data_IF_574742816700
#
_entry.id   IF_574742816700
#
_cell.length_a   1.000
_cell.length_b   1.000
_cell.length_c   1.000
_cell.angle_alpha   90.00
_cell.angle_beta   90.00
_cell.angle_gamma   90.00
#
_symmetry.space_group_name_H-M   'P 1'
#
loop_
_entity.id
_entity.type
_entity.pdbx_description
1 polymer ?
#
# COMPACT_ATOMS: atom_id res chain seq x y z
N UNK A 1 31.17 -5.20 -39.53
CA UNK A 1 31.91 -4.17 -38.76
C UNK A 1 31.56 -2.96 -37.37
N UNK A 2 32.55 -3.17 -36.35
CA UNK A 2 32.19 -2.18 -35.37
C UNK A 2 31.91 -1.19 -35.84
N UNK A 3 31.27 -0.56 -34.17
CA UNK A 3 31.68 0.37 -33.20
C UNK A 3 30.31 0.55 -32.71
N UNK A 4 30.95 0.11 -30.94
CA UNK A 4 30.48 0.66 -29.88
C UNK A 4 31.31 2.19 -29.20
N UNK A 5 30.45 3.18 -29.02
CA UNK A 5 30.92 4.19 -27.87
C UNK A 5 30.34 4.54 -26.88
N UNK A 6 30.96 4.35 -25.88
CA UNK A 6 30.61 4.89 -24.45
C UNK A 6 31.10 6.38 -24.20
N UNK A 7 30.62 6.95 -23.22
CA UNK A 7 30.75 7.79 -22.23
C UNK A 7 31.26 9.29 -23.06
N UNK A 8 30.91 10.55 -22.25
CA UNK A 8 31.40 10.99 -20.71
C UNK A 8 30.51 12.51 -20.51
N UNK A 9 29.29 12.54 -19.61
CA UNK A 9 29.85 13.99 -18.86
C UNK A 9 30.03 14.02 -17.53
N UNK A 10 31.61 14.09 -17.31
CA UNK A 10 31.44 14.32 -15.62
C UNK A 10 32.39 15.55 -15.75
N UNK A 11 31.84 16.78 -15.46
CA UNK A 11 32.94 17.94 -14.96
C UNK A 11 32.03 19.48 -14.21
N UNK A 12 31.90 19.17 -13.16
CA UNK A 12 32.43 20.90 -12.65
C UNK A 12 32.30 20.83 -11.13
N UNK A 13 33.42 22.41 -11.19
CA UNK A 13 33.95 21.74 -9.73
C UNK A 13 34.05 23.42 -9.25
N UNK A 14 33.97 23.11 -7.77
CA UNK A 14 34.57 24.14 -6.57
C UNK A 14 33.91 25.41 -6.73
N UNK A 15 33.49 26.05 -5.04
CA UNK A 15 33.56 27.11 -4.82
C UNK A 15 34.04 26.97 -3.40
N UNK A 16 35.06 26.60 -3.14
CA UNK A 16 35.43 27.72 -1.68
C UNK A 16 34.99 28.05 -0.71
N UNK A 17 35.55 27.65 1.00
CA UNK A 17 36.47 28.51 1.65
C UNK A 17 35.33 29.08 3.08
N UNK A 18 35.36 28.19 3.88
CA UNK A 18 34.91 28.58 5.44
C UNK A 18 35.31 27.75 6.27
N UNK A 19 36.69 28.57 6.79
CA UNK A 19 37.18 27.85 8.07
C UNK A 19 37.01 28.89 9.33
N UNK A 20 36.21 28.17 10.44
CA UNK A 20 36.01 28.99 11.78
C UNK A 20 35.39 27.72 12.81
N UNK A 21 36.03 27.90 13.87
CA UNK A 21 36.46 26.83 14.94
C UNK A 21 35.99 27.60 16.14
N UNK A 22 34.68 27.73 16.80
CA UNK A 22 35.14 27.83 18.25
C UNK A 22 32.98 28.12 18.79
N UNK A 23 33.22 26.47 19.89
CA UNK A 23 32.52 26.58 20.92
C UNK A 23 31.09 26.96 21.05
N UNK A 24 30.54 25.28 21.55
CA UNK A 24 29.56 24.90 22.69
C UNK A 24 28.07 26.22 22.65
N UNK A 25 27.01 25.56 22.61
CA UNK A 25 26.08 24.97 23.85
C UNK A 25 24.87 24.65 23.09
N UNK A 26 24.21 23.96 23.41
CA UNK A 26 22.77 24.01 23.72
C UNK A 26 21.64 23.22 22.32
N UNK A 27 21.32 22.07 22.31
CA UNK A 27 20.34 22.03 22.60
C UNK A 27 18.73 21.79 20.95
N UNK A 28 18.92 20.45 20.32
CA UNK A 28 17.78 20.15 19.36
C UNK A 28 18.04 20.12 17.95
N UNK A 29 18.41 18.72 17.58
CA UNK A 29 17.86 18.85 15.49
C UNK A 29 16.60 17.42 16.06
N UNK A 30 15.98 17.36 14.97
CA UNK A 30 14.62 17.90 14.72
C UNK A 30 13.52 17.36 14.84
N UNK A 31 11.99 17.89 15.01
CA UNK A 31 10.92 16.68 14.10
C UNK A 31 11.49 16.27 12.98
N UNK A 32 11.80 15.21 12.97
CA UNK A 32 11.71 13.52 11.55
C UNK A 32 10.15 14.34 11.50
N UNK A 33 10.02 15.15 9.95
CA UNK A 33 8.79 14.87 9.36
C UNK A 33 8.88 13.27 8.65
N UNK A 34 8.83 12.69 9.15
CA UNK A 34 8.71 11.16 8.45
C UNK A 34 7.10 11.16 7.82
N UNK A 35 7.00 12.23 6.33
CA UNK A 35 6.46 11.50 5.59
C UNK A 35 6.92 10.35 5.21
N UNK A 36 6.14 9.14 5.60
CA UNK A 36 6.52 8.00 5.71
C UNK A 36 5.77 7.93 4.31
N UNK A 37 6.34 7.62 3.10
CA UNK A 37 6.09 7.68 1.19
C UNK A 37 5.50 6.31 1.48
N UNK A 38 4.06 6.03 1.63
CA UNK A 38 3.50 4.88 1.43
C UNK A 38 3.54 5.04 -0.17
N UNK A 39 4.52 3.88 -0.47
CA UNK A 39 4.90 3.88 -1.71
C UNK A 39 3.65 2.96 -2.42
N UNK A 40 2.79 3.52 -3.25
CA UNK A 40 1.77 2.54 -4.49
C UNK A 40 2.36 2.23 -5.10
N UNK A 41 1.70 0.99 -4.95
CA UNK A 41 2.44 -0.38 -6.07
C UNK A 41 1.02 -0.18 -6.52
N UNK A 42 1.60 -0.07 -8.55
CA UNK A 42 1.09 -0.29 -9.63
C UNK A 42 0.66 -1.10 -9.86
N UNK A 43 -1.12 -2.09 -9.90
CA UNK A 43 -0.83 -3.42 -10.58
C UNK A 43 0.19 -3.84 -11.45
N UNK A 44 0.69 -4.94 -11.28
CA UNK A 44 1.91 -5.82 -12.10
C UNK A 44 1.14 -6.53 -13.42
N UNK A 45 -0.20 -7.03 -13.33
CA UNK A 45 -0.48 -7.81 -14.41
C UNK A 45 -2.55 -8.07 -14.15
N UNK A 46 -3.13 -8.00 -15.02
CA UNK A 46 -4.59 -8.14 -15.19
C UNK A 46 -5.77 -9.20 -14.42
N UNK A 47 -6.21 -9.31 -13.86
CA UNK A 47 -6.57 -10.59 -13.08
C UNK A 47 -7.16 -10.75 -11.83
N UNK A 48 -7.69 -11.84 -10.91
CA UNK A 48 -7.74 -11.39 -9.63
C UNK A 48 -6.79 -11.73 -8.99
N UNK A 49 -6.33 -10.68 -8.04
CA UNK A 49 -5.38 -11.42 -6.74
C UNK A 49 -5.68 -12.03 -6.09
N UNK A 50 -7.03 -12.22 -5.41
CA UNK A 50 -7.43 -13.31 -4.45
C UNK A 50 -8.98 -12.77 -4.25
N UNK A 51 -8.98 -14.27 -4.01
CA UNK A 51 -10.73 -14.35 -3.58
C UNK A 51 -11.09 -14.88 -1.85
N UNK A 52 -11.81 -14.40 -1.47
CA UNK A 52 -11.51 -15.22 0.18
C UNK A 52 -13.49 -15.24 0.59
N UNK A 53 -13.57 -15.69 1.40
CA UNK A 53 -15.01 -15.52 1.66
C UNK A 53 -15.07 -15.24 3.98
N UNK A 54 -15.78 -14.32 3.90
CA UNK A 54 -15.98 -13.57 4.90
C UNK A 54 -17.43 -14.32 5.00
N UNK A 55 -17.10 -15.51 6.68
CA UNK A 55 -18.48 -16.19 7.18
C UNK A 55 -18.25 -15.88 8.78
N UNK A 56 -17.28 -14.56 9.16
CA UNK A 56 -17.42 -14.30 10.40
C UNK A 56 -17.99 -13.13 10.96
N UNK A 57 -17.92 -12.25 10.09
CA UNK A 57 -18.41 -10.99 10.69
C UNK A 57 -20.20 -10.67 11.00
N UNK A 58 -20.17 -11.59 10.08
CA UNK A 58 -21.72 -11.77 10.24
C UNK A 58 -22.47 -12.50 9.84
N UNK A 59 -23.13 -13.47 10.71
CA UNK A 59 -23.92 -14.24 10.70
C UNK A 59 -25.11 -14.32 9.45
N UNK A 60 -25.74 -13.35 9.02
CA UNK A 60 -26.80 -13.37 8.45
C UNK A 60 -26.23 -12.66 7.01
N UNK A 61 -25.71 -11.86 6.83
CA UNK A 61 -24.86 -11.15 5.30
C UNK A 61 -23.41 -11.59 5.54
N UNK A 62 -22.90 -13.42 5.02
CA UNK A 62 -21.67 -13.15 4.69
C UNK A 62 -21.33 -12.73 3.09
N UNK A 63 -20.09 -13.05 2.52
CA UNK A 63 -19.69 -12.26 1.36
C UNK A 63 -18.83 -12.71 0.38
N UNK A 64 -18.03 -12.44 -0.50
CA UNK A 64 -17.09 -13.43 -1.52
C UNK A 64 -16.37 -11.99 -1.64
N UNK A 65 -15.47 -11.63 -0.96
CA UNK A 65 -14.39 -10.88 -1.26
C UNK A 65 -13.48 -11.06 -2.54
N UNK A 66 -13.20 -9.99 -3.65
CA UNK A 66 -11.85 -10.11 -4.76
C UNK A 66 -11.52 -8.96 -4.78
N UNK A 67 -10.67 -9.20 -4.46
CA UNK A 67 -9.77 -7.91 -5.37
C UNK A 67 -8.65 -8.16 -6.59
N UNK A 68 -8.78 -7.26 -7.41
CA UNK A 68 -8.67 -7.95 -8.97
C UNK A 68 -8.02 -6.63 -9.47
N UNK A 69 -7.08 -6.61 -10.08
CA UNK A 69 -6.35 -5.54 -10.92
C UNK A 69 -6.86 -5.83 -12.74
N UNK A 70 -7.66 -4.44 -12.82
CA UNK A 70 -8.17 -4.41 -13.83
C UNK A 70 -8.43 -2.97 -14.86
N UNK A 71 -7.75 -2.87 -16.07
CA UNK A 71 -7.65 -1.21 -16.71
C UNK A 71 -6.62 -0.80 -16.02
N UNK A 72 -5.80 -1.28 -15.61
CA UNK A 72 -4.10 -0.86 -14.66
C UNK A 72 -4.75 -0.06 -13.58
N UNK A 73 -5.97 -0.76 -13.15
CA UNK A 73 -6.54 -0.02 -11.72
C UNK A 73 -6.53 -1.27 -10.47
N UNK A 74 -6.32 -0.64 -9.22
CA UNK A 74 -7.14 -2.31 -8.39
C UNK A 74 -8.48 -1.78 -8.04
N UNK A 75 -9.45 -2.84 -7.83
CA UNK A 75 -10.36 -3.05 -7.21
C UNK A 75 -10.59 -3.82 -6.04
N UNK A 76 -11.33 -3.40 -4.55
CA UNK A 76 -11.63 -4.07 -4.09
C UNK A 76 -13.37 -4.58 -4.21
N UNK A 77 -14.04 -5.86 -4.50
CA UNK A 77 -15.35 -5.96 -4.37
C UNK A 77 -15.71 -6.82 -3.59
N UNK A 78 -16.93 -6.45 -3.18
CA UNK A 78 -17.48 -7.54 -2.10
C UNK A 78 -19.06 -7.73 -2.72
N UNK A 79 -19.37 -8.92 -2.73
CA UNK A 79 -20.48 -9.77 -3.27
C UNK A 79 -21.01 -10.21 -2.09
N UNK A 80 -21.97 -10.13 -1.83
CA UNK A 80 -23.24 -10.56 -0.75
C UNK A 80 -23.92 -11.41 -1.23
N UNK A 81 -24.60 -12.55 -0.05
CA UNK A 81 -25.32 -13.60 -0.84
C UNK A 81 -26.70 -13.26 -1.28
N UNK A 82 -27.15 -12.02 -1.80
CA UNK A 82 -27.84 -11.20 -1.95
C UNK A 82 -28.04 -11.00 -3.84
N UNK A 83 -26.94 -11.36 -3.94
CA UNK A 83 -26.63 -11.07 -5.04
C UNK A 83 -25.97 -9.47 -4.83
N UNK A 84 -26.12 -8.63 -4.13
CA UNK A 84 -26.05 -7.14 -4.19
C UNK A 84 -24.15 -7.01 -4.41
N UNK A 85 -23.97 -5.84 -4.34
CA UNK A 85 -22.17 -5.77 -4.82
C UNK A 85 -21.88 -4.68 -3.95
N UNK A 86 -20.78 -4.42 -3.32
CA UNK A 86 -20.33 -3.00 -3.04
C UNK A 86 -18.95 -2.99 -3.87
N UNK A 87 -18.47 -1.97 -4.91
CA UNK A 87 -17.09 -1.97 -5.68
C UNK A 87 -16.63 -0.48 -4.90
N UNK A 88 -15.29 -0.47 -4.89
CA UNK A 88 -14.50 0.65 -4.82
C UNK A 88 -13.15 0.47 -5.27
N UNK A 89 -12.61 1.25 -6.00
CA UNK A 89 -11.35 1.50 -6.48
C UNK A 89 -10.19 1.70 -5.05
N UNK A 90 -9.18 0.68 -5.27
CA UNK A 90 -8.24 0.80 -3.93
C UNK A 90 -6.56 0.85 -4.56
N UNK A 91 -5.97 1.01 -3.88
CA UNK A 91 -4.90 1.24 -3.91
C UNK A 91 -3.84 0.40 -2.91
N UNK A 92 -2.35 -0.44 -3.63
CA UNK A 92 -1.54 -1.40 -3.07
C UNK A 92 -0.65 -0.68 -2.42
N UNK A 93 -0.15 -0.60 -1.08
CA UNK A 93 0.83 -0.22 -0.40
C UNK A 93 1.56 -1.27 0.73
N UNK A 94 2.64 -1.12 0.66
CA UNK A 94 3.52 -1.75 1.54
C UNK A 94 2.97 -1.47 3.30
N UNK A 95 3.00 -2.55 4.23
CA UNK A 95 2.63 -2.55 5.15
C UNK A 95 3.41 -3.52 6.01
N UNK A 96 3.91 -3.51 7.12
CA UNK A 96 4.94 -4.55 8.19
C UNK A 96 3.74 -5.62 8.17
N UNK A 97 2.67 -5.85 7.89
CA UNK A 97 1.59 -6.82 8.06
C UNK A 97 1.57 -7.87 6.72
N UNK A 98 2.14 -7.17 5.50
CA UNK A 98 1.98 -7.68 4.37
C UNK A 98 1.48 -6.77 2.94
N UNK A 99 0.99 -7.86 2.06
CA UNK A 99 0.07 -6.38 1.00
C UNK A 99 -1.06 -5.77 1.81
N UNK A 100 -0.91 -4.25 1.87
CA UNK A 100 -2.37 -3.71 2.20
C UNK A 100 -2.89 -2.72 0.87
N UNK A 101 -3.95 -2.55 1.48
CA UNK A 101 -5.02 -1.87 0.10
C UNK A 101 -5.83 -1.26 1.01
N UNK A 102 -5.37 0.44 0.29
CA UNK A 102 -6.23 1.20 0.85
C UNK A 102 -7.21 2.03 -0.19
N UNK A 103 -7.96 2.02 -0.09
CA UNK A 103 -9.21 2.67 -0.76
C UNK A 103 -9.21 4.22 -1.58
N UNK A 104 -9.05 4.35 -2.85
CA UNK A 104 -9.08 5.93 -3.73
C UNK A 104 -9.38 7.04 -2.18
N UNK A 105 -10.66 6.32 -2.36
CA UNK A 105 -11.43 7.55 -1.10
C UNK A 105 -11.50 6.85 0.30
N UNK A 106 -10.61 7.72 1.19
CA UNK A 106 -10.56 7.08 2.13
C UNK A 106 -11.61 7.31 3.25
N UNK A 107 -11.93 6.30 4.03
CA UNK A 107 -13.31 6.03 5.07
C UNK A 107 -13.02 6.57 6.27
N UNK A 108 -13.84 7.38 6.65
CA UNK A 108 -13.68 8.09 8.02
C UNK A 108 -13.20 7.15 9.30
N UNK A 109 -13.82 5.33 9.22
CA UNK A 109 -12.75 4.47 10.18
C UNK A 109 -11.39 4.21 9.71
N UNK A 110 -10.74 4.88 8.41
CA UNK A 110 -9.79 4.65 7.78
C UNK A 110 -9.91 2.74 7.29
N UNK A 111 -10.79 2.32 6.52
CA UNK A 111 -10.66 1.25 6.71
C UNK A 111 -9.65 0.58 5.37
N UNK A 112 -8.90 -0.07 5.79
CA UNK A 112 -8.19 -1.27 4.48
C UNK A 112 -8.25 -2.20 4.83
N UNK A 113 -7.55 -3.04 3.77
CA UNK A 113 -7.36 -4.58 3.41
C UNK A 113 -5.62 -5.02 3.73
N UNK A 114 -5.41 -5.92 4.57
CA UNK A 114 -3.94 -6.50 4.07
C UNK A 114 -3.93 -8.38 4.35
N UNK A 115 -3.37 -8.85 3.36
CA UNK A 115 -3.66 -9.86 3.07
C UNK A 115 -2.08 -10.30 3.79
N UNK A 116 -2.69 -10.87 4.99
CA UNK A 116 -1.36 -11.81 6.02
C UNK A 116 -0.62 -12.89 5.56
N UNK A 117 0.42 -13.47 6.55
CA UNK A 117 0.99 -14.39 5.96
C UNK A 117 0.57 -15.59 6.14
N UNK A 118 -1.11 -15.77 6.71
CA UNK A 118 -1.70 -17.06 5.93
C UNK A 118 -2.74 -16.89 4.66
N UNK A 119 -2.08 -15.70 4.56
CA UNK A 119 -2.88 -15.72 2.87
C UNK A 119 -4.26 -15.11 3.33
N UNK A 120 -4.95 -15.10 4.60
CA UNK A 120 -6.27 -14.45 4.67
C UNK A 120 -5.92 -12.93 4.47
N UNK A 121 -7.36 -12.19 4.77
CA UNK A 121 -7.70 -11.38 4.46
C UNK A 121 -8.03 -11.05 5.60
N UNK A 122 -7.73 -9.66 6.18
CA UNK A 122 -7.92 -9.27 6.97
C UNK A 122 -8.35 -7.69 6.85
N UNK A 123 -9.83 -7.40 7.36
CA UNK A 123 -10.45 -6.63 7.03
C UNK A 123 -10.35 -5.28 8.48
N UNK A 124 -9.16 -4.55 8.21
CA UNK A 124 -8.93 -3.28 9.24
C UNK A 124 -9.44 -1.99 9.50
N UNK A 125 -9.75 -1.53 10.50
CA UNK A 125 -9.72 0.13 10.45
C UNK A 125 -8.70 0.52 11.27
N UNK A 126 -9.47 1.85 12.20
CA UNK A 126 -8.53 2.40 13.30
C UNK A 126 -8.76 1.69 14.51
N UNK A 127 -9.38 1.18 14.63
CA UNK A 127 -9.29 0.64 15.99
C UNK A 127 -8.46 -1.27 15.96
N UNK A 128 -8.41 -1.56 14.71
CA UNK A 128 -7.52 -3.43 14.75
C UNK A 128 -8.21 -3.58 13.52
N UNK A 129 -8.44 -4.92 13.63
CA UNK A 129 -9.05 -6.24 12.70
C UNK A 129 -10.20 -5.80 13.00
N UNK A 130 -11.32 -5.31 12.46
CA UNK A 130 -12.68 -5.42 12.33
C UNK A 130 -12.95 -6.86 11.89
N UNK A 131 -12.43 -7.80 11.04
CA UNK A 131 -13.08 -8.76 10.37
C UNK A 131 -11.97 -9.48 9.47
N UNK A 132 -12.10 -10.40 9.39
CA UNK A 132 -10.76 -11.59 8.78
C UNK A 132 -11.90 -12.35 7.93
N UNK A 133 -11.69 -12.49 6.30
CA UNK A 133 -12.06 -13.34 5.29
C UNK A 133 -11.26 -14.61 5.09
N UNK A 134 -11.50 -15.83 4.95
CA UNK A 134 -10.62 -16.82 4.90
C UNK A 134 -10.43 -16.80 3.12
N UNK A 135 -9.54 -17.12 2.73
CA UNK A 135 -8.80 -17.67 1.58
C UNK A 135 -9.52 -18.77 1.14
N UNK A 136 -10.51 -18.67 -0.26
CA UNK A 136 -10.95 -19.54 -1.42
C UNK A 136 -10.44 -20.34 -2.40
N UNK A 137 -9.46 -18.94 -2.95
CA UNK A 137 -8.61 -19.73 -4.11
C UNK A 137 -7.10 -19.13 -3.94
#
# INVERSE_FOLDING_TARGET
MRILLTTWVALALLILSGCGDESATSGGQPPNDGEQSSQVIAPSKEGVIGKWRDNVTNPIFHSNVTILAKDGKLYYVNEYDDGSEKRMEVVEKKSDLGRRFDPVIPSRLEDHWVIDENGDLLMRDKHGTAAVAKKIE
#
